data_IF_140488660988
#
_entry.id   IF_140488660988
#
_cell.length_a   1.000
_cell.length_b   1.000
_cell.length_c   1.000
_cell.angle_alpha   90.00
_cell.angle_beta   90.00
_cell.angle_gamma   90.00
#
_symmetry.space_group_name_H-M   'P 1'
#
loop_
_entity.id
_entity.type
_entity.pdbx_description
1 polymer ?
#
# COMPACT_ATOMS: atom_id res chain seq x y z
N UNK A 1 -46.75 8.98 21.12
CA UNK A 1 -45.31 9.99 20.44
C UNK A 1 -44.53 10.18 20.50
N UNK A 2 -43.70 9.70 21.76
CA UNK A 2 -42.66 9.67 22.26
C UNK A 2 -41.52 8.59 21.34
N UNK A 3 -41.91 7.37 22.03
CA UNK A 3 -41.58 6.30 22.28
C UNK A 3 -41.21 5.89 20.51
N UNK A 4 -41.92 6.28 19.33
CA UNK A 4 -41.41 6.48 17.55
C UNK A 4 -40.48 6.75 17.07
N UNK A 5 -40.55 8.02 17.83
CA UNK A 5 -39.19 9.20 17.80
C UNK A 5 -37.69 8.52 17.79
N UNK A 6 -38.01 7.83 18.97
CA UNK A 6 -36.67 7.68 19.69
C UNK A 6 -36.63 6.32 19.32
N UNK A 7 -37.51 5.48 18.65
CA UNK A 7 -36.92 4.05 17.61
C UNK A 7 -36.30 4.64 16.29
N UNK A 8 -37.02 6.07 15.73
CA UNK A 8 -36.50 6.66 14.75
C UNK A 8 -35.05 7.34 14.88
N UNK A 9 -34.48 7.53 15.68
CA UNK A 9 -33.16 8.53 16.34
C UNK A 9 -31.96 7.00 16.55
N UNK A 10 -32.63 5.57 16.96
CA UNK A 10 -31.57 4.16 16.88
C UNK A 10 -31.30 3.88 15.79
N UNK A 11 -32.60 4.04 14.90
CA UNK A 11 -32.37 3.53 13.52
C UNK A 11 -31.86 4.35 12.47
N UNK A 12 -31.61 5.57 12.59
CA UNK A 12 -30.76 6.91 11.82
C UNK A 12 -29.35 6.45 12.13
N UNK A 13 -29.28 6.11 13.39
CA UNK A 13 -27.57 5.84 14.08
C UNK A 13 -27.13 4.69 14.02
N UNK A 14 -27.88 3.69 13.14
CA UNK A 14 -27.46 2.43 13.13
C UNK A 14 -27.22 2.44 11.14
N UNK A 15 -27.40 3.51 10.67
CA UNK A 15 -27.48 3.67 9.71
C UNK A 15 -26.59 4.37 8.95
N UNK A 16 -25.62 5.11 9.91
CA UNK A 16 -24.49 5.55 9.88
C UNK A 16 -23.23 4.48 9.76
N UNK A 17 -23.49 3.98 8.13
CA UNK A 17 -22.73 2.89 7.64
C UNK A 17 -21.18 3.26 8.07
N UNK A 18 -20.65 1.73 8.35
CA UNK A 18 -19.70 1.69 8.65
C UNK A 18 -19.05 1.54 7.25
N UNK A 19 -18.76 3.00 6.47
CA UNK A 19 -18.02 3.27 5.29
C UNK A 19 -16.58 2.83 5.48
N UNK A 20 -16.84 1.04 4.98
CA UNK A 20 -15.81 0.69 4.54
C UNK A 20 -14.66 1.35 3.79
N UNK A 21 -13.52 2.21 4.67
CA UNK A 21 -12.63 2.33 4.02
C UNK A 21 -12.31 2.28 2.56
N UNK A 22 -12.46 3.14 1.47
CA UNK A 22 -11.85 2.45 0.25
C UNK A 22 -10.95 2.96 -0.29
N UNK A 23 -10.43 2.47 -1.30
CA UNK A 23 -9.39 3.11 -2.28
C UNK A 23 -10.25 4.27 -2.94
N UNK A 24 -9.23 5.31 -2.79
CA UNK A 24 -9.42 6.69 -3.18
C UNK A 24 -9.72 6.83 -4.80
N UNK A 25 -10.55 7.55 -5.40
CA UNK A 25 -10.33 8.22 -6.59
C UNK A 25 -9.21 8.88 -6.71
N UNK A 26 -8.82 9.17 -7.68
CA UNK A 26 -7.99 10.22 -8.00
C UNK A 26 -8.24 11.36 -8.23
N UNK A 27 -8.01 12.29 -7.40
CA UNK A 27 -8.83 13.85 -7.33
C UNK A 27 -8.10 14.61 -8.39
N UNK A 28 -8.75 15.70 -9.81
CA UNK A 28 -8.34 16.23 -10.50
C UNK A 28 -7.65 17.58 -10.15
N UNK A 29 -7.89 18.26 -9.11
CA UNK A 29 -6.86 19.19 -8.69
C UNK A 29 -5.67 18.86 -8.22
N UNK A 30 -5.87 17.78 -7.37
CA UNK A 30 -4.61 17.04 -6.83
C UNK A 30 -3.71 16.68 -7.80
N UNK A 31 -3.82 15.97 -9.07
CA UNK A 31 -3.41 15.21 -10.30
C UNK A 31 -2.82 16.53 -10.55
N UNK A 32 -2.95 17.44 -11.33
CA UNK A 32 -2.46 18.23 -12.06
C UNK A 32 -1.56 18.99 -11.07
N UNK A 33 -1.78 19.34 -9.99
CA UNK A 33 -0.57 19.81 -9.15
C UNK A 33 0.10 18.77 -8.12
N UNK A 34 0.09 18.00 -8.71
CA UNK A 34 1.45 16.58 -8.40
C UNK A 34 2.57 17.11 -8.24
N UNK A 35 2.97 16.83 -6.68
CA UNK A 35 4.58 16.87 -6.60
C UNK A 35 4.93 15.41 -6.86
N UNK A 36 6.08 15.77 -7.69
CA UNK A 36 7.40 14.67 -8.31
C UNK A 36 8.45 14.86 -7.55
N UNK A 37 9.15 14.23 -6.59
CA UNK A 37 10.30 14.72 -5.80
C UNK A 37 11.50 14.23 -6.66
N UNK A 38 11.22 12.99 -7.38
CA UNK A 38 11.98 12.17 -8.30
C UNK A 38 11.66 11.64 -9.48
N UNK A 39 12.77 11.21 -10.53
CA UNK A 39 12.54 10.57 -11.49
C UNK A 39 13.11 9.36 -11.76
N UNK A 40 12.99 8.25 -12.04
CA UNK A 40 13.63 7.00 -12.01
C UNK A 40 13.33 6.46 -13.37
N UNK A 41 14.13 6.08 -14.42
CA UNK A 41 13.91 5.32 -15.91
C UNK A 41 14.59 3.70 -15.08
N UNK A 42 13.41 3.07 -15.25
CA UNK A 42 13.69 1.55 -15.03
C UNK A 42 14.56 0.69 -16.21
N UNK A 43 14.72 -0.34 -15.92
CA UNK A 43 15.67 -1.54 -17.07
C UNK A 43 15.01 -1.77 -18.19
N UNK A 44 14.37 -1.24 -18.05
CA UNK A 44 12.87 -1.24 -19.39
C UNK A 44 12.49 -0.24 -20.11
N UNK A 45 13.26 0.94 -19.64
CA UNK A 45 13.45 2.37 -20.38
C UNK A 45 12.46 3.03 -19.71
N UNK A 46 11.48 2.39 -18.94
CA UNK A 46 9.85 3.31 -18.52
C UNK A 46 10.85 4.35 -17.45
N UNK A 47 10.10 5.63 -17.63
CA UNK A 47 10.12 6.74 -17.31
C UNK A 47 8.95 6.72 -15.64
N UNK A 48 9.76 6.64 -14.84
CA UNK A 48 8.51 6.59 -13.71
C UNK A 48 8.96 8.07 -12.26
N UNK A 49 7.93 8.65 -11.82
CA UNK A 49 7.97 9.86 -11.30
C UNK A 49 7.74 9.33 -9.43
N UNK A 50 8.26 9.60 -8.65
CA UNK A 50 8.22 9.28 -7.52
C UNK A 50 7.70 10.35 -6.51
N UNK A 51 6.58 10.00 -5.66
CA UNK A 51 6.27 10.97 -4.65
C UNK A 51 7.29 10.38 -3.25
N UNK A 52 7.44 11.28 -2.52
CA UNK A 52 8.39 10.47 -0.96
C UNK A 52 6.85 11.90 -0.04
N UNK A 53 5.78 10.56 0.89
CA UNK A 53 5.39 11.44 1.67
C UNK A 53 6.14 12.17 2.76
N UNK A 54 7.57 11.32 3.33
CA UNK A 54 8.46 12.45 4.20
C UNK A 54 8.89 13.66 3.74
N UNK A 55 8.74 13.92 2.59
CA UNK A 55 9.40 15.03 1.72
C UNK A 55 8.77 16.31 2.23
N UNK A 56 7.38 15.97 1.48
CA UNK A 56 6.19 16.84 1.48
C UNK A 56 5.86 17.15 3.14
N UNK A 57 5.72 18.32 3.51
CA UNK A 57 5.40 19.04 4.51
C UNK A 57 3.37 18.38 5.26
N UNK A 58 2.74 18.46 4.43
CA UNK A 58 1.59 18.31 4.90
C UNK A 58 1.75 16.50 5.36
N UNK A 59 2.17 15.82 4.70
CA UNK A 59 2.13 14.48 4.90
C UNK A 59 3.71 13.79 5.32
N UNK A 60 4.65 14.85 6.06
CA UNK A 60 5.92 13.94 6.63
C UNK A 60 5.94 13.67 7.95
N UNK A 61 4.72 13.87 8.79
CA UNK A 61 4.67 13.53 10.41
C UNK A 61 3.85 12.06 9.85
N UNK A 62 3.06 11.52 8.79
CA UNK A 62 2.32 11.02 9.00
C UNK A 62 2.11 9.61 9.61
N UNK A 63 1.88 8.41 10.28
CA UNK A 63 1.86 7.45 10.71
C UNK A 63 0.30 7.06 10.06
N UNK A 64 0.03 6.18 9.19
CA UNK A 64 -1.02 5.71 8.88
C UNK A 64 -1.19 4.15 8.11
N UNK A 65 -2.23 3.85 8.21
CA UNK A 65 -1.90 2.13 7.57
C UNK A 65 -1.95 2.18 6.24
N UNK A 66 -2.39 1.11 5.76
CA UNK A 66 -1.43 0.57 4.28
C UNK A 66 -2.52 0.97 3.39
N UNK A 67 -3.96 1.06 3.77
CA UNK A 67 -4.56 1.62 2.82
C UNK A 67 -4.88 3.17 2.90
N UNK A 68 -4.72 4.06 3.49
CA UNK A 68 -4.51 5.39 3.58
C UNK A 68 -3.33 5.73 2.92
N UNK A 69 -1.81 4.83 3.36
CA UNK A 69 -0.87 5.14 2.69
C UNK A 69 -1.14 5.59 1.15
N UNK A 70 -1.86 4.24 0.50
CA UNK A 70 -1.94 3.96 -0.83
C UNK A 70 -3.38 5.48 -0.79
N UNK A 71 -4.15 5.38 -0.25
CA UNK A 71 -5.05 6.62 -0.70
C UNK A 71 -4.39 8.25 -1.05
N UNK A 72 -2.93 8.80 -0.11
CA UNK A 72 -2.27 9.64 -0.31
C UNK A 72 -1.57 9.51 -1.71
N UNK A 73 -1.54 8.63 -1.95
CA UNK A 73 -0.60 8.77 -3.43
C UNK A 73 -1.75 8.36 -4.93
N UNK A 74 -3.04 7.82 -4.15
CA UNK A 74 -4.48 7.67 -5.44
C UNK A 74 -4.91 9.11 -5.95
N UNK A 75 -5.05 9.84 -4.47
CA UNK A 75 -5.74 11.21 -4.45
C UNK A 75 -4.97 12.04 -5.94
N UNK A 76 -3.27 12.04 -6.03
CA UNK A 76 -2.06 12.38 -6.73
C UNK A 76 -2.30 11.95 -8.03
N UNK A 77 -3.35 11.18 -8.67
CA UNK A 77 -2.77 10.53 -9.79
C UNK A 77 -1.43 9.36 -9.46
N UNK A 78 -1.45 9.42 -8.18
CA UNK A 78 -0.43 8.10 -8.29
C UNK A 78 -0.30 6.28 -7.47
N UNK A 79 0.03 5.93 -7.30
CA UNK A 79 -0.04 4.81 -6.31
C UNK A 79 0.66 4.14 -5.37
N UNK A 80 1.12 3.56 -4.43
CA UNK A 80 2.15 3.50 -3.43
C UNK A 80 3.02 2.17 -4.57
N UNK A 81 4.13 2.46 -4.15
CA UNK A 81 5.47 1.49 -4.68
C UNK A 81 5.36 0.75 -5.30
N UNK A 82 5.36 0.41 -6.20
CA UNK A 82 5.96 -1.08 -6.99
C UNK A 82 7.16 -1.46 -7.12
N UNK A 83 7.99 -2.23 -6.80
CA UNK A 83 9.04 -2.82 -7.06
C UNK A 83 9.70 -3.97 -7.51
N UNK A 84 9.59 -3.43 -9.03
CA UNK A 84 9.34 -4.41 -10.68
C UNK A 84 10.78 -4.89 -10.74
N UNK A 85 11.81 -4.26 -9.98
CA UNK A 85 13.14 -4.42 -11.06
C UNK A 85 14.59 -4.18 -9.06
N UNK A 86 15.01 -4.77 -9.38
CA UNK A 86 16.37 -4.21 -8.46
C UNK A 86 16.89 -3.27 -8.46
N UNK A 87 16.98 -2.68 -9.39
CA UNK A 87 17.38 -1.18 -9.54
C UNK A 87 16.46 -0.79 -8.92
N UNK A 88 15.54 -0.42 -9.49
CA UNK A 88 14.71 0.60 -8.56
C UNK A 88 14.37 0.47 -7.21
N UNK A 89 13.81 -0.73 -6.67
CA UNK A 89 14.34 -1.33 -5.22
C UNK A 89 15.46 -0.85 -4.39
N UNK A 90 16.50 -0.50 -5.07
CA UNK A 90 18.09 0.03 -4.86
C UNK A 90 17.88 1.47 -4.56
N UNK A 91 17.01 2.00 -5.60
CA UNK A 91 17.34 3.53 -5.96
C UNK A 91 16.16 3.84 -4.89
N UNK A 92 14.99 3.32 -4.45
CA UNK A 92 13.48 3.33 -3.42
C UNK A 92 14.76 3.28 -1.89
N UNK A 93 15.67 2.28 -1.51
CA UNK A 93 16.01 2.21 -0.57
C UNK A 93 17.34 3.14 0.08
N UNK A 94 17.84 3.49 -1.38
CA UNK A 94 18.88 4.92 -1.48
C UNK A 94 18.00 5.52 -0.53
N UNK A 95 17.00 5.98 -1.04
CA UNK A 95 16.15 7.16 -0.87
C UNK A 95 15.89 7.28 0.89
N UNK A 96 15.32 5.52 0.95
CA UNK A 96 14.78 5.88 2.57
C UNK A 96 15.82 5.94 3.49
N UNK A 97 16.72 5.55 3.16
CA UNK A 97 18.50 5.75 4.04
C UNK A 97 18.69 7.00 3.94
N UNK A 98 19.19 7.88 3.14
CA UNK A 98 19.13 9.33 2.97
C UNK A 98 18.14 10.35 3.59
N UNK A 99 16.81 10.00 3.39
CA UNK A 99 15.83 10.39 4.43
C UNK A 99 15.80 10.02 5.54
N UNK A 100 16.56 9.37 6.34
CA UNK A 100 16.70 8.60 7.89
C UNK A 100 15.19 7.96 7.91
N UNK A 101 14.50 7.27 6.85
CA UNK A 101 13.09 7.22 7.24
C UNK A 101 13.49 5.57 7.79
N UNK A 102 12.32 5.24 8.78
CA UNK A 102 12.35 3.92 9.53
C UNK A 102 11.99 3.02 8.76
N UNK A 103 10.83 3.31 8.03
CA UNK A 103 10.18 2.35 7.28
C UNK A 103 8.66 3.09 6.19
N UNK A 104 8.41 2.49 5.04
CA UNK A 104 7.66 2.93 3.91
C UNK A 104 6.19 1.57 4.29
N UNK A 105 5.17 2.64 3.49
CA UNK A 105 4.44 1.73 3.07
C UNK A 105 4.77 1.44 1.54
N UNK A 106 4.49 0.00 1.05
CA UNK A 106 4.77 -0.10 -0.87
C UNK A 106 3.03 -1.03 -1.32
N UNK A 107 2.95 -0.71 -2.24
CA UNK A 107 1.78 -1.22 -2.84
C UNK A 107 1.75 -3.10 -2.62
N UNK A 108 2.96 -3.55 -2.05
CA UNK A 108 2.50 -5.26 -1.71
C UNK A 108 1.18 -5.64 -1.03
N UNK A 109 0.54 -6.66 -1.40
CA UNK A 109 -0.56 -7.02 -1.31
C UNK A 109 -1.02 -8.23 -1.31
N UNK A 110 -0.97 -9.16 -0.16
CA UNK A 110 -1.54 -10.47 0.06
C UNK A 110 -2.97 -10.90 -1.06
N UNK A 111 -2.91 -12.18 -1.73
CA UNK A 111 -3.88 -12.10 -2.86
C UNK A 111 -4.96 -12.66 -1.44
N UNK A 112 -5.74 -12.40 -0.66
CA UNK A 112 -6.72 -13.03 0.10
C UNK A 112 -7.70 -12.75 0.39
N UNK A 113 -8.64 -12.47 -0.70
CA UNK A 113 -10.01 -11.85 -1.04
C UNK A 113 -10.44 -12.77 -2.17
N UNK A 114 -11.92 -13.01 -2.42
CA UNK A 114 -12.59 -13.79 -3.20
C UNK A 114 -12.20 -13.40 -4.42
N UNK A 115 -11.87 -14.36 -5.91
CA UNK A 115 -11.31 -14.53 -6.79
C UNK A 115 -9.28 -14.23 -6.89
N UNK A 116 -8.92 -15.14 -5.65
CA UNK A 116 -7.89 -15.26 -5.27
C UNK A 116 -7.35 -16.75 -5.87
N UNK A 117 -8.14 -17.84 -5.85
CA UNK A 117 -8.42 -19.46 -6.00
C UNK A 117 -7.69 -19.79 -6.78
N UNK A 118 -6.64 -18.99 -7.58
CA UNK A 118 -5.79 -19.71 -8.92
C UNK A 118 -5.06 -20.48 -8.44
N UNK A 119 -4.94 -21.45 -9.14
CA UNK A 119 -3.33 -22.16 -8.20
C UNK A 119 -2.11 -21.69 -8.30
N UNK A 120 -1.97 -20.82 -9.06
CA UNK A 120 -0.65 -20.15 -9.77
C UNK A 120 -0.71 -19.05 -8.03
N UNK A 121 -1.35 -18.71 -7.40
CA UNK A 121 -1.41 -17.87 -6.30
C UNK A 121 -1.37 -18.75 -4.70
N UNK A 122 -1.52 -20.16 -4.86
CA UNK A 122 -1.55 -21.33 -3.88
C UNK A 122 -0.42 -21.24 -3.57
N UNK A 123 0.45 -21.76 -2.11
CA UNK A 123 -0.42 -21.18 -0.49
C UNK A 123 -0.37 -19.39 -1.15
N UNK A 124 -1.43 -18.93 -0.34
CA UNK A 124 -1.64 -17.01 -0.56
C UNK A 124 -0.55 -16.49 0.37
N UNK A 125 0.10 -17.35 1.72
CA UNK A 125 1.12 -16.24 1.75
C UNK A 125 2.29 -16.33 1.42
N UNK A 126 2.98 -17.59 0.23
CA UNK A 126 4.17 -17.80 -0.60
C UNK A 126 3.88 -16.99 -1.84
N UNK A 127 3.06 -17.89 -2.65
CA UNK A 127 2.65 -17.43 -3.77
C UNK A 127 1.44 -16.33 -4.34
N UNK A 128 1.21 -16.02 -3.19
CA UNK A 128 -0.05 -14.94 -3.44
C UNK A 128 0.58 -12.86 -3.00
N UNK A 129 1.23 -12.92 -3.36
CA UNK A 129 1.76 -11.63 -3.53
C UNK A 129 1.81 -10.97 -4.25
N UNK A 130 1.29 -9.44 -4.80
CA UNK A 130 1.17 -8.86 -5.71
C UNK A 130 1.26 -7.62 -5.82
N UNK A 131 2.36 -6.55 -6.51
CA UNK A 131 2.48 -5.07 -6.48
C UNK A 131 0.64 -5.01 -6.65
N UNK A 132 -0.15 -4.10 -5.70
CA UNK A 132 -1.33 -4.16 -6.20
C UNK A 132 -1.63 -2.66 -6.72
N UNK A 133 -0.23 -1.67 -6.96
CA UNK A 133 -0.25 -0.41 -7.77
C UNK A 133 -0.14 -0.48 -9.04
N UNK A 134 0.97 -1.56 -9.61
CA UNK A 134 0.91 -2.19 -11.19
C UNK A 134 -0.29 -3.21 -11.81
N UNK A 135 -0.24 -4.40 -10.61
CA UNK A 135 -0.91 -5.67 -10.70
C UNK A 135 0.41 -6.62 -10.49
N UNK A 136 1.31 -6.31 -11.13
CA UNK A 136 2.46 -6.92 -11.46
C UNK A 136 2.31 -8.16 -10.10
N UNK A 137 2.67 -9.80 -10.15
CA UNK A 137 3.10 -10.61 -9.01
C UNK A 137 4.35 -10.37 -8.58
N UNK A 138 4.47 -10.43 -7.32
CA UNK A 138 5.86 -10.83 -6.83
C UNK A 138 5.93 -12.66 -6.80
N UNK A 139 7.44 -12.81 -6.82
CA UNK A 139 7.80 -13.99 -6.69
C UNK A 139 7.47 -14.61 -5.52
N UNK A 140 8.15 -15.95 -5.79
CA UNK A 140 7.43 -16.89 -4.15
C UNK A 140 8.12 -16.40 -2.84
N UNK A 141 7.62 -16.33 -1.72
CA UNK A 141 8.36 -15.28 -0.51
C UNK A 141 9.12 -16.33 0.17
N UNK A 142 9.45 -17.63 -0.38
CA UNK A 142 10.32 -18.59 0.11
C UNK A 142 11.85 -18.37 -1.22
N UNK A 143 11.72 -17.91 -1.92
CA UNK A 143 12.70 -17.32 -2.80
C UNK A 143 12.93 -16.05 -2.14
N UNK A 144 14.51 -16.17 -1.34
CA UNK A 144 15.18 -15.19 -1.15
C UNK A 144 16.30 -14.49 -1.69
N UNK A 145 16.45 -15.08 -2.89
CA UNK A 145 17.64 -14.42 -3.88
C UNK A 145 16.99 -13.45 -4.34
N UNK A 146 15.64 -13.33 -5.13
CA UNK A 146 15.08 -12.44 -6.04
C UNK A 146 14.04 -11.31 -5.56
N UNK A 147 13.74 -11.74 -4.24
CA UNK A 147 13.15 -10.50 -3.29
C UNK A 147 13.55 -9.45 -1.99
N UNK A 148 13.04 -8.72 -1.42
CA UNK A 148 13.97 -7.94 -0.32
C UNK A 148 13.02 -8.81 0.85
N UNK A 149 12.50 -9.78 1.04
CA UNK A 149 12.31 -10.20 2.35
C UNK A 149 13.10 -10.48 3.33
N UNK A 150 12.97 -9.92 4.40
CA UNK A 150 14.06 -9.30 5.41
C UNK A 150 13.76 -10.85 5.89
N UNK A 151 14.60 -11.50 7.07
CA UNK A 151 14.40 -12.48 8.18
C UNK A 151 12.93 -12.25 8.89
N UNK A 152 12.74 -11.00 9.56
CA UNK A 152 11.66 -10.98 10.13
C UNK A 152 11.35 -9.33 9.94
N UNK A 153 10.49 -9.03 10.63
CA UNK A 153 9.93 -7.61 10.09
C UNK A 153 9.40 -7.16 11.60
N UNK A 154 8.00 -5.74 11.32
CA UNK A 154 7.89 -5.23 12.65
C UNK A 154 7.53 -5.91 13.86
N UNK A 155 7.14 -7.50 13.42
CA UNK A 155 6.23 -8.26 14.27
C UNK A 155 7.92 -9.38 15.00
N UNK A 156 8.28 -9.40 14.54
CA UNK A 156 9.47 -10.07 15.04
C UNK A 156 9.35 -11.57 14.21
N UNK A 157 8.15 -11.97 13.53
CA UNK A 157 8.12 -13.59 13.07
C UNK A 157 9.08 -13.51 11.38
N UNK A 158 8.95 -14.54 10.89
CA UNK A 158 9.52 -14.77 9.49
C UNK A 158 8.61 -14.33 8.83
N UNK A 159 9.18 -13.57 7.75
CA UNK A 159 8.79 -13.20 6.92
C UNK A 159 8.27 -13.78 5.64
N UNK A 160 6.69 -13.54 5.19
CA UNK A 160 5.80 -12.24 5.36
C UNK A 160 5.28 -12.03 6.97
N UNK A 161 5.21 -10.84 7.86
CA UNK A 161 5.25 -10.45 9.22
C UNK A 161 4.24 -9.85 8.66
N UNK A 162 2.47 -9.73 8.87
CA UNK A 162 1.71 -8.60 8.70
C UNK A 162 1.61 -7.51 9.59
N UNK A 163 2.41 -6.40 8.90
CA UNK A 163 2.64 -5.18 9.39
C UNK A 163 1.27 -4.25 10.06
N UNK A 164 0.13 -5.11 9.22
CA UNK A 164 -1.07 -4.32 9.32
C UNK A 164 -2.34 -4.52 10.07
N UNK A 165 -1.84 -6.04 10.54
CA UNK A 165 -2.72 -6.78 11.67
C UNK A 165 -2.35 -7.92 11.30
N UNK A 166 -2.02 -8.46 12.69
CA UNK A 166 -2.23 -10.52 12.28
C UNK A 166 -3.31 -10.60 11.31
N UNK A 167 -3.39 -11.08 10.77
CA UNK A 167 -4.56 -12.20 9.60
C UNK A 167 -4.85 -13.32 10.60
N UNK A 168 -5.51 -13.45 11.79
CA UNK A 168 -6.17 -14.65 11.68
C UNK A 168 -7.02 -15.44 10.93
#
# INVERSE_FOLDING_TARGET
>A
MSVLRTLTLLALGATVALAQRRLALPDPRSCANRVRHATYRDARGVAHSYFFSWELAPTRSLEVDWLDARNICRRHCMDAVSMETPQENEFIKQRIARGNVRYIWTSGRKCNFAGCDRPDLQPPNENGWFWSGSGVKVGPTTQRNTGDWSYTGGYGQPQPDNREAAQV
#
